data_IF_628044091551
#
_entry.id   IF_628044091551
#
_cell.length_a   1.000
_cell.length_b   1.000
_cell.length_c   1.000
_cell.angle_alpha   90.00
_cell.angle_beta   90.00
_cell.angle_gamma   90.00
#
_symmetry.space_group_name_H-M   'P 1'
#
loop_
_entity.id
_entity.type
_entity.pdbx_description
1 polymer ?
#
# COMPACT_ATOMS: atom_id res chain seq x y z
N UNK A 1 9.83 18.13 -6.58
CA UNK A 1 8.44 17.52 -5.80
C UNK A 1 7.95 19.06 -5.31
N UNK A 2 6.20 19.36 -5.89
CA UNK A 2 5.52 20.50 -5.58
C UNK A 2 5.48 20.92 -4.38
N UNK A 3 4.93 22.38 -4.14
CA UNK A 3 4.95 22.80 -2.44
C UNK A 3 3.84 22.23 -1.94
N UNK A 4 2.59 22.07 -2.65
CA UNK A 4 1.99 21.23 -1.98
C UNK A 4 2.35 19.61 -1.67
N UNK A 5 2.84 19.24 -2.04
CA UNK A 5 3.27 17.53 -1.94
C UNK A 5 4.44 17.87 -0.76
N UNK A 6 5.10 18.93 -0.20
CA UNK A 6 5.99 18.86 0.57
C UNK A 6 5.30 19.95 1.58
N UNK A 7 4.33 20.20 1.91
CA UNK A 7 3.85 20.67 2.68
C UNK A 7 3.02 19.51 3.62
N UNK A 8 2.23 18.63 2.50
CA UNK A 8 1.20 17.27 3.50
C UNK A 8 2.31 16.56 4.11
N UNK A 9 3.56 16.17 3.11
CA UNK A 9 4.60 15.65 3.80
C UNK A 9 5.29 15.61 5.16
N UNK A 10 5.38 17.05 5.38
CA UNK A 10 5.30 17.37 7.02
C UNK A 10 4.27 17.72 7.32
N UNK A 11 3.22 18.10 6.75
CA UNK A 11 2.10 17.93 8.00
C UNK A 11 1.76 16.47 8.89
N UNK A 12 1.93 15.80 7.80
CA UNK A 12 1.97 14.28 8.20
C UNK A 12 2.71 13.51 8.67
N UNK A 13 4.16 13.94 8.83
CA UNK A 13 4.97 13.32 9.00
C UNK A 13 5.58 12.56 8.51
N UNK A 14 5.38 12.31 7.46
CA UNK A 14 5.71 11.09 6.87
C UNK A 14 7.58 10.93 6.43
N UNK A 15 7.90 9.56 6.02
CA UNK A 15 8.69 9.00 6.12
C UNK A 15 8.84 8.32 4.32
N UNK A 16 9.99 8.25 3.75
CA UNK A 16 10.28 7.38 2.58
C UNK A 16 9.53 6.11 3.14
N UNK A 17 9.57 5.32 1.82
CA UNK A 17 8.45 4.14 2.26
C UNK A 17 9.48 3.10 1.51
N UNK A 18 9.75 1.55 1.67
CA UNK A 18 10.85 0.45 0.98
C UNK A 18 10.16 0.26 -0.40
N UNK A 19 8.68 0.29 -0.46
CA UNK A 19 8.51 -0.16 -1.83
C UNK A 19 8.29 0.95 -2.68
N UNK A 20 8.68 2.41 -2.29
CA UNK A 20 8.60 3.74 -3.05
C UNK A 20 7.47 4.39 -2.50
N UNK A 21 7.62 6.10 -1.77
CA UNK A 21 6.37 6.81 -1.81
C UNK A 21 7.21 7.21 -0.17
N UNK A 22 6.08 7.45 0.01
CA UNK A 22 6.13 8.33 1.88
C UNK A 22 4.87 7.44 2.30
N UNK A 23 5.16 7.38 3.71
CA UNK A 23 4.30 6.97 5.01
C UNK A 23 4.65 7.07 6.05
N UNK A 24 3.47 6.86 7.26
CA UNK A 24 3.45 6.64 8.58
C UNK A 24 2.21 6.04 9.16
N UNK A 25 2.90 5.18 10.04
CA UNK A 25 1.77 3.92 9.75
C UNK A 25 0.82 4.67 11.55
N UNK A 26 -0.01 4.86 11.27
CA UNK A 26 -1.03 5.93 12.20
C UNK A 26 -1.88 5.02 13.65
N UNK A 27 -2.15 3.75 12.91
CA UNK A 27 -3.23 2.43 14.41
C UNK A 27 -2.38 1.32 13.67
N UNK A 28 -2.18 0.64 15.62
CA UNK A 28 -1.67 -0.39 15.31
C UNK A 28 -3.06 -1.23 16.74
N UNK A 29 -3.74 -1.87 15.98
CA UNK A 29 -4.59 -2.69 17.98
C UNK A 29 -3.68 -2.92 18.64
N UNK A 30 -4.38 -2.78 19.98
CA UNK A 30 -3.75 -3.81 20.86
C UNK A 30 -4.00 -5.37 21.04
N UNK A 31 -5.10 -5.55 20.53
CA UNK A 31 -5.62 -7.01 20.25
C UNK A 31 -4.87 -7.62 19.31
N UNK A 32 -4.74 -8.93 19.06
CA UNK A 32 -4.04 -10.33 18.46
C UNK A 32 -4.77 -10.87 18.49
N UNK A 33 -4.55 -11.24 16.81
CA UNK A 33 -5.25 -13.03 16.26
C UNK A 33 -3.88 -13.55 15.99
N UNK A 34 -4.43 -14.91 16.40
CA UNK A 34 -3.46 -15.78 15.42
C UNK A 34 -3.72 -16.49 14.40
N UNK A 35 -2.74 -16.26 13.44
CA UNK A 35 -3.34 -16.94 12.10
C UNK A 35 -3.05 -18.24 12.40
N UNK A 36 -3.71 -18.75 11.13
CA UNK A 36 -3.69 -20.13 10.70
C UNK A 36 -2.04 -21.03 10.94
N UNK A 37 -1.21 -20.06 10.15
CA UNK A 37 0.34 -20.75 9.96
C UNK A 37 0.86 -20.42 11.83
N UNK A 38 0.32 -20.17 12.69
CA UNK A 38 0.64 -20.08 14.09
C UNK A 38 1.22 -18.95 14.36
N UNK A 39 1.73 -17.38 13.16
CA UNK A 39 2.29 -16.28 13.94
C UNK A 39 1.02 -15.15 14.59
N UNK A 40 1.65 -15.06 15.73
CA UNK A 40 1.08 -13.95 16.00
C UNK A 40 0.76 -12.02 15.23
N UNK A 41 -0.13 -11.72 15.13
CA UNK A 41 -0.46 -10.43 14.62
C UNK A 41 -1.26 -9.63 15.42
N UNK A 42 -1.22 -8.14 15.36
CA UNK A 42 -2.45 -7.14 15.67
C UNK A 42 -3.49 -7.61 14.69
N UNK A 43 -4.77 -7.73 15.14
CA UNK A 43 -5.77 -7.34 14.64
C UNK A 43 -5.60 -6.34 13.49
N UNK A 44 -5.47 -5.44 13.12
CA UNK A 44 -5.25 -4.25 12.15
C UNK A 44 -4.08 -3.25 12.28
N UNK A 45 -3.39 -2.94 11.26
CA UNK A 45 -2.40 -1.60 11.17
C UNK A 45 -3.35 -0.76 10.31
N UNK A 46 -2.37 0.71 10.37
CA UNK A 46 -2.74 1.38 8.84
C UNK A 46 -1.90 2.11 9.02
N UNK A 47 -1.53 2.67 7.74
CA UNK A 47 -0.90 4.05 7.75
C UNK A 47 -0.96 5.30 6.61
N UNK A 48 -0.72 6.38 6.59
CA UNK A 48 -0.74 7.04 5.89
C UNK A 48 0.33 6.18 4.67
N UNK A 49 -0.17 6.85 3.16
CA UNK A 49 0.61 6.04 2.46
C UNK A 49 0.54 7.49 1.39
N UNK A 50 1.66 7.89 0.73
CA UNK A 50 1.37 8.68 -0.37
C UNK A 50 2.31 8.57 -1.71
N UNK A 51 1.96 9.16 -2.47
CA UNK A 51 2.59 8.93 -4.05
C UNK A 51 2.80 10.07 -4.62
N UNK A 52 3.77 10.83 -5.07
CA UNK A 52 4.33 12.42 -5.69
C UNK A 52 4.25 11.65 -6.99
N UNK A 53 4.20 12.77 -8.00
CA UNK A 53 4.03 12.66 -9.06
C UNK A 53 5.44 11.81 -9.74
N UNK A 54 5.57 11.00 -11.00
CA UNK A 54 6.98 10.20 -11.11
C UNK A 54 7.68 8.86 -10.01
N UNK A 55 6.47 9.02 -8.88
CA UNK A 55 7.23 8.25 -7.57
C UNK A 55 6.10 6.84 -8.08
N UNK A 56 6.62 5.61 -7.76
CA UNK A 56 5.85 4.44 -8.05
C UNK A 56 5.96 3.39 -7.10
N UNK A 57 4.90 3.27 -5.85
CA UNK A 57 5.15 2.19 -5.40
C UNK A 57 4.99 0.33 -6.30
N UNK A 58 6.57 0.24 -6.25
CA UNK A 58 6.87 -1.03 -6.71
C UNK A 58 5.94 -2.21 -6.86
N UNK A 59 5.89 -3.09 -7.61
CA UNK A 59 5.43 -4.77 -7.33
C UNK A 59 5.89 -5.55 -5.96
N UNK A 60 5.20 -5.40 -4.93
CA UNK A 60 5.13 -5.93 -3.56
C UNK A 60 3.67 -6.57 -3.31
N UNK A 61 4.11 -7.45 -2.47
CA UNK A 61 2.84 -8.51 -1.82
C UNK A 61 3.01 -8.26 0.19
N UNK A 62 1.42 -8.15 -0.09
CA UNK A 62 1.56 -8.89 1.78
C UNK A 62 0.65 -9.89 2.12
N UNK A 63 1.82 -10.94 2.53
CA UNK A 63 1.35 -12.61 2.63
C UNK A 63 0.20 -12.65 3.91
N UNK A 64 -0.34 -13.38 3.83
CA UNK A 64 -1.35 -14.12 4.99
C UNK A 64 -2.10 -13.08 5.19
N UNK A 65 -2.60 -11.50 4.54
CA UNK A 65 -3.41 -10.48 5.46
C UNK A 65 -3.84 -9.40 4.33
N UNK A 66 -5.27 -9.15 4.27
CA UNK A 66 -5.77 -8.57 3.30
C UNK A 66 -5.50 -6.46 3.39
N UNK A 67 -5.27 -6.27 2.24
CA UNK A 67 -5.08 -4.49 2.34
C UNK A 67 -6.19 -4.04 1.60
N UNK A 68 -6.47 -2.70 2.22
CA UNK A 68 -7.59 -1.63 1.97
C UNK A 68 -7.01 -0.27 1.64
N UNK A 69 -7.15 -0.17 0.08
CA UNK A 69 -6.36 1.23 -0.14
C UNK A 69 -7.45 2.34 0.24
N UNK A 70 -7.75 3.32 0.97
CA UNK A 70 -8.38 4.28 0.98
C UNK A 70 -7.98 5.38 0.41
N UNK A 71 -8.54 6.24 -0.63
CA UNK A 71 -8.09 7.75 -1.40
C UNK A 71 -8.94 8.70 -0.48
N UNK A 72 -7.76 9.42 -0.14
CA UNK A 72 -8.44 10.46 1.20
C UNK A 72 -8.12 12.05 0.37
N UNK A 73 -7.08 12.10 -0.78
CA UNK A 73 -6.79 13.64 -1.01
C UNK A 73 -6.16 13.47 -2.39
N UNK A 74 -5.92 14.97 -3.27
CA UNK A 74 -4.68 14.50 -4.25
C UNK A 74 -5.43 14.07 -5.87
N UNK A 75 -5.14 14.11 -6.84
CA UNK A 75 -5.25 13.13 -8.05
C UNK A 75 -5.85 11.80 -7.88
N UNK A 76 -6.20 11.06 -9.02
CA UNK A 76 -6.82 9.51 -8.77
C UNK A 76 -5.67 9.14 -8.95
N UNK A 77 -5.68 7.69 -8.33
CA UNK A 77 -4.58 6.88 -7.68
C UNK A 77 -4.85 5.61 -8.83
N UNK A 78 -3.46 5.15 -9.83
CA UNK A 78 -3.56 3.90 -10.47
C UNK A 78 -3.27 3.02 -9.52
N UNK A 79 -4.08 2.11 -9.36
CA UNK A 79 -3.42 0.90 -9.04
C UNK A 79 -3.70 -0.32 -9.28
N UNK A 80 -2.74 -1.63 -9.62
CA UNK A 80 -2.72 -2.60 -10.28
C UNK A 80 -2.38 -3.83 -8.97
N UNK A 81 -3.35 -4.89 -9.84
CA UNK A 81 -3.59 -6.12 -8.70
C UNK A 81 -3.44 -7.24 -9.96
N UNK A 82 -2.70 -8.25 -9.36
CA UNK A 82 -1.83 -9.26 -9.85
C UNK A 82 -2.00 -10.95 -9.27
N UNK A 83 -3.11 -11.34 -9.42
CA UNK A 83 -3.11 -12.88 -9.28
C UNK A 83 -2.12 -13.38 -9.59
N UNK A 84 -1.04 -13.96 -9.01
CA UNK A 84 -0.19 -14.86 -9.06
C UNK A 84 -0.54 -16.41 -9.78
N UNK A 85 -1.78 -16.72 -8.92
CA UNK A 85 -2.25 -18.13 -9.00
C UNK A 85 -2.67 -18.35 -10.76
N UNK A 86 -3.49 -17.22 -11.11
CA UNK A 86 -3.89 -17.51 -13.02
C UNK A 86 -3.46 -16.16 -13.04
N UNK A 87 -2.75 -15.55 -13.25
CA UNK A 87 -2.14 -14.59 -13.51
C UNK A 87 -2.82 -13.30 -14.13
N UNK A 88 -3.86 -13.25 -13.41
CA UNK A 88 -5.10 -11.80 -13.91
C UNK A 88 -4.34 -11.10 -13.61
N UNK A 89 -4.42 -10.00 -14.52
CA UNK A 89 -3.95 -8.11 -13.97
C UNK A 89 -5.45 -7.58 -14.12
N UNK A 90 -5.22 -6.59 -12.61
CA UNK A 90 -6.26 -6.18 -12.91
C UNK A 90 -6.14 -4.59 -12.39
N UNK A 91 -6.37 -3.45 -13.45
CA UNK A 91 -6.35 -2.13 -13.52
C UNK A 91 -7.44 -1.85 -12.47
N UNK A 92 -6.96 -0.94 -11.19
CA UNK A 92 -8.26 -0.70 -10.72
C UNK A 92 -7.07 1.09 -10.36
N UNK A 93 -8.62 2.01 -9.85
CA UNK A 93 -8.41 3.26 -9.82
C UNK A 93 -9.30 3.82 -8.53
N UNK A 94 -8.54 5.13 -7.99
CA UNK A 94 -8.90 4.86 -6.70
C UNK A 94 -8.94 6.73 -6.46
N UNK A 95 -9.92 6.94 -6.83
CA UNK A 95 -10.85 8.47 -6.40
C UNK A 95 -11.73 9.21 -5.68
N UNK A 96 -12.38 9.90 -5.69
CA UNK A 96 -13.70 10.27 -4.90
C UNK A 96 -14.54 9.74 -5.16
N UNK A 97 -15.27 9.50 -6.05
CA UNK A 97 -15.97 8.89 -6.77
C UNK A 97 -16.11 6.74 -6.02
N UNK A 98 -14.30 6.35 -6.53
CA UNK A 98 -14.16 5.24 -6.20
C UNK A 98 -13.38 5.19 -5.22
N UNK A 99 -13.63 5.22 -3.86
CA UNK A 99 -12.57 6.14 -2.94
C UNK A 99 -11.95 4.72 -1.96
N UNK A 100 -12.60 3.36 -2.36
CA UNK A 100 -11.60 2.28 -1.60
C UNK A 100 -11.95 1.01 -2.32
N UNK A 101 -10.57 0.56 -2.48
CA UNK A 101 -10.19 -1.01 -3.12
C UNK A 101 -9.57 -1.77 -1.95
N UNK A 102 -10.17 -3.03 -2.01
CA UNK A 102 -8.82 -4.03 -1.88
C UNK A 102 -8.21 -4.97 -2.59
N UNK A 103 -6.65 -5.16 -2.13
CA UNK A 103 -6.06 -6.19 -2.45
C UNK A 103 -6.15 -7.47 -1.39
N UNK A 104 -6.82 -8.18 -2.12
CA UNK A 104 -6.57 -10.15 -1.68
C UNK A 104 -5.37 -10.11 -0.53
N UNK A 105 -5.13 -11.19 0.32
CA UNK A 105 -3.88 -11.91 0.98
C UNK A 105 -3.08 -12.22 -0.43
N UNK A 106 -1.88 -12.16 -1.02
CA UNK A 106 -0.59 -12.99 -1.42
C UNK A 106 -1.34 -12.16 -2.78
N UNK A 107 -1.70 -11.24 -3.23
CA UNK A 107 -1.56 -10.53 -4.35
C UNK A 107 -0.74 -9.56 -4.92
N UNK A 108 0.00 -9.62 -5.47
CA UNK A 108 1.05 -8.92 -6.00
C UNK A 108 0.23 -7.35 -6.48
N UNK A 109 1.30 -6.21 -5.83
CA UNK A 109 0.08 -4.90 -6.23
C UNK A 109 1.08 -4.02 -6.23
N UNK A 110 1.11 -3.11 -7.12
CA UNK A 110 2.01 -2.12 -7.63
C UNK A 110 0.76 -0.36 -7.71
N UNK A 111 1.27 0.90 -7.51
CA UNK A 111 0.62 2.15 -7.50
C UNK A 111 1.34 3.09 -8.21
N UNK A 112 0.49 3.90 -8.55
CA UNK A 112 1.16 5.27 -9.25
C UNK A 112 0.20 6.19 -9.12
N UNK A 113 0.64 7.75 -8.90
CA UNK A 113 -0.04 8.72 -8.71
C UNK A 113 -0.49 9.35 -10.37
N UNK A 114 -1.97 9.98 -10.82
CA UNK A 114 -1.93 10.28 -12.01
C UNK A 114 -1.48 12.01 -11.81
N UNK A 115 -1.49 12.43 -10.62
CA UNK A 115 -1.23 13.75 -11.15
C UNK A 115 0.19 14.31 -9.99
N UNK A 116 0.12 15.00 -9.43
CA UNK A 116 1.41 16.13 -8.59
C UNK A 116 1.32 15.15 -7.35
N UNK A 117 0.27 14.58 -6.42
CA UNK A 117 0.20 13.30 -5.55
C UNK A 117 -0.84 12.89 -5.21
N UNK A 118 -1.16 11.79 -4.82
CA UNK A 118 -1.96 11.05 -4.18
C UNK A 118 -1.78 10.53 -2.87
N UNK A 119 -2.84 10.88 -1.71
CA UNK A 119 -2.45 10.51 -0.30
C UNK A 119 -3.79 9.54 -0.30
N UNK A 120 -3.54 8.46 0.87
CA UNK A 120 -3.86 6.80 0.39
C UNK A 120 -3.96 6.76 2.13
N UNK A 121 -4.89 6.10 2.55
CA UNK A 121 -4.62 5.26 4.00
C UNK A 121 -4.91 4.24 3.46
N UNK A 122 -3.99 3.11 3.62
CA UNK A 122 -3.97 1.44 3.58
C UNK A 122 -4.06 1.26 5.07
N UNK A 123 -4.66 0.09 5.17
CA UNK A 123 -5.29 -0.81 6.05
C UNK A 123 -4.91 -2.53 5.98
N UNK A 124 -4.53 -2.77 7.00
CA UNK A 124 -3.91 -4.27 6.67
C UNK A 124 -4.62 -5.18 7.82
N UNK A 125 -4.87 -6.61 7.43
CA UNK A 125 -5.79 -7.25 8.97
C UNK A 125 -5.90 -8.85 8.22
N UNK A 126 -4.93 -9.44 8.97
CA UNK A 126 -4.48 -9.21 10.35
C UNK A 126 -3.06 -8.50 9.85
N UNK A 127 -2.72 -7.65 10.81
CA UNK A 127 -1.89 -6.45 11.06
C UNK A 127 -0.38 -6.77 10.41
N UNK A 128 -0.45 -5.80 9.91
CA UNK A 128 1.15 -5.18 9.20
C UNK A 128 2.79 -6.15 9.46
N UNK A 129 3.23 -6.77 9.38
CA UNK A 129 4.67 -6.70 9.87
C UNK A 129 5.72 -6.84 8.49
N UNK A 130 6.54 -6.69 8.40
CA UNK A 130 7.59 -6.73 7.22
C UNK A 130 8.32 -7.70 6.87
N UNK A 131 8.26 -8.88 7.87
CA UNK A 131 8.26 -10.46 8.09
C UNK A 131 7.26 -11.33 7.04
N UNK A 132 5.84 -10.39 6.49
CA UNK A 132 4.86 -10.80 5.41
C UNK A 132 5.31 -10.20 4.18
N UNK A 133 5.85 -9.15 4.39
CA UNK A 133 6.48 -8.30 2.86
C UNK A 133 7.02 -9.13 1.95
N UNK A 134 6.96 -8.57 0.76
CA UNK A 134 7.84 -8.98 -0.06
C UNK A 134 8.09 -8.17 -1.09
N UNK A 135 8.87 -7.87 -1.70
CA UNK A 135 8.90 -7.29 -3.19
C UNK A 135 9.59 -7.66 -4.14
N UNK A 136 8.99 -7.79 -5.58
CA UNK A 136 8.97 -8.68 -6.58
C UNK A 136 10.51 -8.88 -6.72
N UNK A 137 11.56 -7.27 -7.11
CA UNK A 137 12.63 -7.20 -7.57
C UNK A 137 13.75 -7.90 -6.48
N UNK A 138 13.01 -8.03 -5.01
CA UNK A 138 13.97 -8.64 -4.21
C UNK A 138 14.03 -10.50 -4.61
N UNK A 139 12.81 -10.72 -4.99
CA UNK A 139 12.80 -12.47 -5.54
C UNK A 139 13.40 -12.28 -7.22
N UNK A 140 12.72 -11.99 -7.87
CA UNK A 140 13.51 -11.73 -9.13
C UNK A 140 14.07 -10.38 -9.83
N UNK A 141 15.15 -9.92 -9.59
CA UNK A 141 15.79 -8.83 -10.00
C UNK A 141 16.02 -8.48 -11.60
N UNK A 142 15.18 -9.65 -12.32
CA UNK A 142 15.36 -9.29 -13.91
C UNK A 142 14.35 -8.03 -14.00
N UNK A 143 13.36 -8.30 -13.07
CA UNK A 143 11.69 -7.41 -12.96
C UNK A 143 12.47 -5.90 -12.54
N UNK A 144 13.02 -5.28 -12.20
CA UNK A 144 13.03 -4.02 -11.45
C UNK A 144 12.25 -3.35 -12.53
#
# INVERSE_FOLDING_TARGET
>A
MDKKSSEIIQKFELLPHPEGGWFREILRSESYVTRKDGKKRNNITGIYYMLCKNEISTWHRVNYADEIWIYLKGAPLNLWCLDDGNKELRKLRLDSNNPIEMIPSGYWQAASSTGEFTLTICCVGPGFDFKDFEMLRNIDPSLR
#
